data_IF_611372167092
#
_entry.id   IF_611372167092
#
_cell.length_a   1.000
_cell.length_b   1.000
_cell.length_c   1.000
_cell.angle_alpha   90.00
_cell.angle_beta   90.00
_cell.angle_gamma   90.00
#
_symmetry.space_group_name_H-M   'P 1'
#
loop_
_entity.id
_entity.type
_entity.pdbx_description
1 polymer ?
#
# COMPACT_ATOMS: atom_id res chain seq x y z
N UNK A 1 -0.92 8.58 1.02
CA UNK A 1 -2.18 7.86 1.58
C UNK A 1 -2.25 9.10 2.76
N UNK A 2 -2.16 8.90 3.87
CA UNK A 2 -2.74 9.66 4.62
C UNK A 2 -2.96 11.17 4.94
N UNK A 3 -1.80 12.05 4.09
CA UNK A 3 -1.94 13.29 3.86
C UNK A 3 -3.51 13.70 2.65
N UNK A 4 -3.64 12.49 2.23
CA UNK A 4 -5.05 12.79 0.93
C UNK A 4 -6.42 12.36 2.27
N UNK A 5 -6.83 12.95 2.84
CA UNK A 5 -8.25 12.70 3.32
C UNK A 5 -9.16 11.93 2.63
N UNK A 6 -9.17 11.71 1.10
CA UNK A 6 -10.36 10.84 0.45
C UNK A 6 -9.80 9.78 0.89
N UNK A 7 -8.59 9.30 0.83
CA UNK A 7 -7.88 8.17 1.29
C UNK A 7 -8.36 7.25 2.16
N UNK A 8 -8.58 8.05 3.57
CA UNK A 8 -9.12 7.46 4.71
C UNK A 8 -10.53 7.74 4.90
N UNK A 9 -11.77 7.71 3.86
CA UNK A 9 -12.78 6.87 3.81
C UNK A 9 -13.06 5.59 4.20
N UNK A 10 -13.75 5.23 4.88
CA UNK A 10 -14.12 3.81 5.27
C UNK A 10 -15.60 3.63 4.86
N UNK A 11 -16.55 2.29 4.49
CA UNK A 11 -18.05 2.07 4.82
C UNK A 11 -18.19 1.11 5.58
N UNK A 12 -18.93 1.38 7.12
CA UNK A 12 -19.14 0.92 7.79
C UNK A 12 -20.81 0.58 8.18
N UNK A 13 -21.57 -0.53 8.35
CA UNK A 13 -22.62 -0.65 8.23
C UNK A 13 -23.67 0.43 7.72
N UNK A 14 -23.26 0.75 6.37
CA UNK A 14 -24.02 1.30 5.30
C UNK A 14 -23.88 3.09 5.47
N UNK A 15 -22.70 3.31 6.05
CA UNK A 15 -22.12 4.52 6.89
C UNK A 15 -21.23 4.95 6.45
N UNK A 16 -20.84 6.09 6.08
CA UNK A 16 -19.37 6.87 5.69
C UNK A 16 -18.96 6.84 6.91
N UNK A 17 -17.39 6.57 7.09
CA UNK A 17 -16.40 6.58 8.13
C UNK A 17 -15.00 7.58 7.70
N UNK A 18 -14.56 8.41 8.48
CA UNK A 18 -13.28 9.47 7.82
C UNK A 18 -12.59 8.09 9.24
N UNK A 19 -11.06 7.40 8.79
CA UNK A 19 -10.35 6.95 9.71
C UNK A 19 -9.62 7.77 10.38
N UNK A 20 -8.96 7.72 11.11
CA UNK A 20 -7.76 8.77 11.85
C UNK A 20 -6.56 8.12 10.88
N UNK A 21 -6.31 6.91 10.44
CA UNK A 21 -4.95 6.41 9.74
C UNK A 21 -5.59 5.37 8.73
N UNK A 22 -4.60 4.89 7.66
CA UNK A 22 -4.58 4.14 7.00
C UNK A 22 -3.27 3.26 7.38
N UNK A 23 -3.44 1.89 7.58
CA UNK A 23 -2.13 1.13 7.73
C UNK A 23 -1.52 0.34 6.92
N UNK A 24 -0.24 0.78 6.31
CA UNK A 24 -0.10 -0.65 5.45
C UNK A 24 0.33 -2.04 5.91
N UNK A 25 -0.24 -2.70 4.57
CA UNK A 25 -0.11 -4.27 5.22
C UNK A 25 0.32 -4.77 3.45
N UNK A 26 1.52 -5.77 3.79
CA UNK A 26 2.44 -5.72 2.43
C UNK A 26 2.56 -7.13 2.40
N UNK A 27 2.85 -7.55 0.93
CA UNK A 27 3.27 -8.82 0.50
C UNK A 27 4.96 -9.00 0.77
N UNK A 28 4.93 -10.15 1.08
CA UNK A 28 7.01 -10.09 1.54
C UNK A 28 7.22 -11.14 1.37
N UNK A 29 7.99 -12.13 0.52
CA UNK A 29 8.61 -13.07 -0.27
C UNK A 29 9.26 -13.40 1.07
N UNK A 30 9.10 -14.80 1.34
CA UNK A 30 9.98 -15.62 2.59
C UNK A 30 11.31 -15.80 2.33
N UNK A 31 12.30 -15.85 2.77
CA UNK A 31 13.44 -15.79 2.36
C UNK A 31 13.69 -17.48 1.46
N UNK A 32 14.31 -18.15 0.75
CA UNK A 32 14.33 -19.40 0.15
C UNK A 32 13.12 -20.00 -0.36
N UNK A 33 11.92 -19.16 -0.17
CA UNK A 33 10.72 -20.01 -0.78
C UNK A 33 10.08 -19.17 -1.98
N UNK A 34 9.45 -20.19 -2.30
CA UNK A 34 8.06 -19.08 -3.34
C UNK A 34 6.76 -18.90 -2.78
N UNK A 35 6.67 -19.10 -1.25
CA UNK A 35 5.92 -18.68 -0.46
C UNK A 35 5.47 -16.90 0.23
N UNK A 36 5.04 -16.52 0.02
CA UNK A 36 4.81 -15.08 0.47
C UNK A 36 3.94 -14.97 1.93
N UNK A 37 4.07 -13.91 2.75
CA UNK A 37 3.15 -13.46 3.66
C UNK A 37 2.61 -12.44 3.59
N UNK A 38 2.02 -11.42 4.41
CA UNK A 38 1.36 -10.32 4.40
C UNK A 38 1.41 -10.13 5.93
N UNK A 39 2.30 -8.72 6.01
CA UNK A 39 2.65 -8.56 7.15
C UNK A 39 2.29 -6.84 7.44
N UNK A 40 1.49 -6.79 8.41
CA UNK A 40 1.06 -5.40 8.61
C UNK A 40 1.81 -4.67 9.30
N UNK A 41 2.27 -3.17 9.07
CA UNK A 41 3.12 -2.34 9.60
C UNK A 41 2.84 -1.30 10.32
N UNK A 42 1.93 -1.32 11.58
CA UNK A 42 2.04 0.18 11.81
C UNK A 42 3.27 1.03 11.66
N UNK A 43 2.94 2.44 11.95
CA UNK A 43 3.75 3.89 11.73
C UNK A 43 4.51 3.77 13.12
N UNK A 44 5.69 3.77 12.66
CA UNK A 44 6.47 3.59 13.73
C UNK A 44 7.97 5.01 13.57
N UNK A 45 7.78 5.79 14.44
CA UNK A 45 9.23 6.98 13.99
C UNK A 45 9.28 7.71 12.87
N UNK A 46 10.80 7.76 12.55
CA UNK A 46 11.13 8.37 11.03
C UNK A 46 11.45 6.96 10.09
N UNK A 47 11.60 6.93 8.86
CA UNK A 47 11.75 5.69 8.24
C UNK A 47 12.70 5.10 8.21
N UNK A 48 14.02 5.07 8.59
CA UNK A 48 14.79 4.02 9.21
C UNK A 48 14.04 3.04 10.38
N UNK A 49 13.55 4.02 11.18
CA UNK A 49 12.74 3.20 12.25
C UNK A 49 11.64 2.20 11.95
N UNK A 50 10.83 2.78 10.94
CA UNK A 50 9.94 2.13 10.38
C UNK A 50 10.26 0.73 9.01
N UNK A 51 11.36 1.07 8.57
CA UNK A 51 12.10 0.02 7.70
C UNK A 51 12.91 -1.57 8.41
N UNK A 52 13.81 -0.93 9.94
CA UNK A 52 13.92 -1.43 10.58
C UNK A 52 12.86 -2.41 10.87
N UNK A 53 11.71 -1.74 11.65
CA UNK A 53 10.36 -2.71 12.26
C UNK A 53 9.53 -3.56 11.47
N UNK A 54 9.84 -3.33 10.36
CA UNK A 54 9.03 -4.01 8.70
C UNK A 54 9.71 -5.20 8.93
N UNK A 55 10.97 -5.02 8.69
CA UNK A 55 12.46 -6.65 8.29
C UNK A 55 11.77 -7.13 9.55
N UNK A 56 12.04 -6.95 10.80
CA UNK A 56 11.91 -7.36 12.52
C UNK A 56 10.67 -8.31 12.02
N UNK A 57 9.28 -7.45 11.98
CA UNK A 57 7.89 -7.88 11.74
C UNK A 57 7.91 -8.78 10.95
N UNK A 58 8.09 -9.29 9.43
CA UNK A 58 8.24 -9.76 8.87
C UNK A 58 9.35 -11.08 8.83
N UNK A 59 10.12 -10.73 9.48
CA UNK A 59 11.19 -12.03 9.79
C UNK A 59 10.15 -12.90 11.20
N UNK A 60 9.75 -12.17 11.88
CA UNK A 60 9.06 -12.93 12.86
C UNK A 60 7.77 -13.86 12.33
N UNK A 61 7.07 -12.93 11.35
CA UNK A 61 5.73 -13.82 10.97
C UNK A 61 5.99 -15.02 10.32
N UNK A 62 5.18 -16.21 11.45
CA UNK A 62 5.23 -17.40 10.72
C UNK A 62 3.53 -17.70 10.05
N UNK A 63 2.58 -16.99 10.20
CA UNK A 63 1.80 -17.65 9.40
C UNK A 63 1.85 -16.90 7.66
N UNK A 64 1.12 -17.11 7.03
CA UNK A 64 0.22 -16.34 5.70
C UNK A 64 0.01 -14.88 6.24
N UNK A 65 -0.70 -14.70 7.15
CA UNK A 65 -1.12 -13.56 7.51
C UNK A 65 -1.52 -13.44 8.90
N UNK A 66 -1.36 -12.22 10.04
CA UNK A 66 -2.22 -12.26 11.05
C UNK A 66 -3.98 -11.98 11.28
N UNK A 67 -4.75 -12.75 11.44
CA UNK A 67 -5.95 -12.47 11.10
C UNK A 67 -6.29 -10.98 12.26
N UNK A 68 -5.84 -11.66 13.36
CA UNK A 68 -6.29 -10.54 14.20
C UNK A 68 -5.70 -8.61 13.59
N UNK A 69 -4.79 -8.56 13.11
CA UNK A 69 -4.95 -7.37 11.94
C UNK A 69 -5.42 -6.93 11.20
N UNK A 70 -6.13 -8.01 10.34
CA UNK A 70 -7.34 -7.58 9.01
C UNK A 70 -8.50 -6.91 9.65
N UNK A 71 -8.19 -6.01 8.89
CA UNK A 71 -9.61 -4.86 8.99
C UNK A 71 -9.50 -3.53 7.73
N UNK A 72 -10.67 -3.24 8.19
CA UNK A 72 -10.44 -1.78 7.31
C UNK A 72 -9.91 -0.44 7.21
N UNK A 73 -9.11 -0.45 8.32
CA UNK A 73 -8.17 0.64 8.34
C UNK A 73 -6.92 -0.06 7.06
N UNK A 74 -6.86 -0.70 6.52
CA UNK A 74 -5.55 -1.19 5.71
C UNK A 74 -5.46 -0.39 4.67
N UNK A 75 -4.11 -0.21 3.57
CA UNK A 75 -3.24 -0.58 2.48
C UNK A 75 -2.78 -1.34 2.19
N UNK A 76 -3.33 -1.92 1.08
CA UNK A 76 -2.89 -3.22 0.59
C UNK A 76 -1.32 -2.75 -0.36
N UNK A 77 -0.65 -2.93 -0.37
CA UNK A 77 0.79 -2.90 -0.69
C UNK A 77 1.49 -4.19 -1.52
N UNK A 78 2.21 -3.87 -2.76
CA UNK A 78 2.54 -5.33 -3.47
C UNK A 78 3.79 -4.80 -4.11
N UNK A 79 4.89 -5.44 -4.43
CA UNK A 79 5.75 -4.95 -5.51
C UNK A 79 6.22 -6.21 -5.96
N UNK A 80 6.35 -5.88 -7.17
CA UNK A 80 6.85 -7.00 -7.87
C UNK A 80 8.08 -6.98 -8.98
N UNK A 81 9.34 -6.97 -8.24
CA UNK A 81 10.48 -6.15 -8.70
C UNK A 81 11.04 -7.38 -10.37
N UNK A 82 10.61 -7.99 -10.54
CA UNK A 82 10.79 -8.96 -12.15
C UNK A 82 10.51 -8.03 -12.92
N UNK A 83 9.80 -7.62 -13.20
CA UNK A 83 9.49 -6.97 -14.42
C UNK A 83 8.81 -5.36 -14.02
N UNK A 84 9.11 -4.25 -15.12
CA UNK A 84 8.00 -3.64 -15.55
C UNK A 84 6.67 -3.12 -15.24
N UNK A 85 6.17 -2.30 -14.98
CA UNK A 85 4.57 -2.78 -14.31
C UNK A 85 4.25 -1.51 -15.13
N UNK A 86 3.24 -1.75 -16.04
CA UNK A 86 2.59 -0.80 -17.25
C UNK A 86 0.91 -0.26 -16.63
N UNK A 87 0.21 -1.58 -15.45
CA UNK A 87 -0.74 -1.74 -14.85
C UNK A 87 -0.82 -2.96 -14.32
N UNK A 88 -1.58 -2.52 -13.10
CA UNK A 88 -2.16 -4.39 -12.19
C UNK A 88 -3.26 -4.00 -11.64
N UNK A 89 -4.41 -5.20 -11.79
CA UNK A 89 -5.48 -5.14 -11.14
C UNK A 89 -5.36 -6.06 -10.27
N UNK A 90 -5.72 -5.87 -8.44
CA UNK A 90 -5.04 -6.78 -7.67
C UNK A 90 -6.69 -7.71 -7.49
N UNK A 91 -6.67 -9.05 -7.08
CA UNK A 91 -7.67 -10.18 -6.57
C UNK A 91 -8.74 -9.14 -5.27
N UNK A 92 -9.52 -9.37 -5.22
CA UNK A 92 -10.56 -8.79 -4.21
C UNK A 92 -12.06 -9.28 -4.63
N UNK A 93 -12.66 -9.20 -3.59
CA UNK A 93 -14.28 -9.69 -3.35
C UNK A 93 -14.87 -8.47 -4.20
N UNK A 94 -15.55 -8.35 -5.01
CA UNK A 94 -16.48 -7.64 -5.74
C UNK A 94 -17.49 -6.82 -4.67
N UNK A 95 -17.48 -5.99 -3.72
CA UNK A 95 -18.23 -5.86 -2.60
C UNK A 95 -17.51 -4.78 -3.64
N UNK A 96 -18.99 -3.44 -3.58
CA UNK A 96 -19.33 -2.59 -3.70
C UNK A 96 -18.73 -1.31 -2.92
N UNK A 97 -18.76 -1.54 -1.17
CA UNK A 97 -18.35 -1.18 -0.07
C UNK A 97 -16.83 -1.39 0.08
N UNK A 98 -16.16 -2.00 -0.48
CA UNK A 98 -14.45 -2.52 -0.14
C UNK A 98 -14.13 -1.21 -0.48
N UNK A 99 -13.11 -0.56 0.08
CA UNK A 99 -12.47 1.12 -0.39
C UNK A 99 -11.16 0.39 0.40
N UNK A 100 -10.81 -0.15 1.02
CA UNK A 100 -8.88 -0.62 0.90
C UNK A 100 -8.45 -0.28 0.05
N UNK A 101 -7.82 0.47 0.09
CA UNK A 101 -6.43 1.02 -1.65
C UNK A 101 -5.39 -0.13 -1.44
N UNK A 102 -5.52 -0.30 -2.93
CA UNK A 102 -4.38 -1.51 -3.41
C UNK A 102 -3.36 -0.52 -4.48
N UNK A 103 -1.92 -0.76 -3.54
CA UNK A 103 -1.02 -0.03 -4.68
C UNK A 103 0.20 -0.91 -4.73
N UNK A 104 0.14 -1.14 -6.14
CA UNK A 104 1.46 -1.74 -6.79
C UNK A 104 2.43 -1.43 -7.55
N UNK A 105 3.55 -1.74 -7.05
CA UNK A 105 4.53 -1.40 -8.14
C UNK A 105 5.79 -2.22 -8.63
N UNK A 106 6.56 -1.98 -10.02
CA UNK A 106 6.88 -2.83 -10.51
C UNK A 106 8.61 -2.70 -10.31
N UNK A 107 9.47 -3.54 -10.98
CA UNK A 107 10.70 -2.98 -11.23
C UNK A 107 11.50 -1.28 -11.39
N UNK A 108 12.32 -1.09 -10.37
CA UNK A 108 12.69 0.36 -10.86
C UNK A 108 13.55 0.19 -12.29
N UNK A 109 13.86 1.19 -13.12
CA UNK A 109 14.69 1.38 -14.24
C UNK A 109 15.44 2.65 -14.17
N UNK A 110 16.37 3.09 -14.78
CA UNK A 110 17.05 3.89 -14.89
C UNK A 110 16.55 4.80 -16.19
N UNK A 111 16.59 6.09 -16.08
CA UNK A 111 16.02 6.83 -17.39
C UNK A 111 16.76 8.46 -16.81
N UNK A 112 17.90 8.85 -17.75
CA UNK A 112 18.45 9.80 -17.53
C UNK A 112 19.10 10.36 -16.28
N UNK A 113 19.50 9.45 -15.61
CA UNK A 113 19.97 9.56 -14.15
C UNK A 113 18.90 9.71 -13.27
N UNK A 114 18.40 9.22 -13.58
CA UNK A 114 17.16 9.27 -12.63
C UNK A 114 16.43 7.76 -12.07
N UNK A 115 15.71 7.21 -11.06
CA UNK A 115 15.20 6.11 -11.12
C UNK A 115 13.73 6.26 -11.07
N UNK A 116 13.21 5.42 -11.81
CA UNK A 116 11.69 5.28 -12.36
C UNK A 116 11.43 3.48 -12.12
N UNK A 117 10.03 3.96 -11.64
CA UNK A 117 9.10 2.64 -11.58
C UNK A 117 7.55 3.03 -12.02
N UNK A 118 7.18 1.77 -12.20
CA UNK A 118 5.06 1.76 -13.09
C UNK A 118 5.01 1.76 -11.56
N UNK A 119 3.75 2.32 -11.05
CA UNK A 119 3.21 2.20 -10.28
C UNK A 119 1.41 2.26 -10.46
N UNK A 120 1.21 1.03 -9.96
CA UNK A 120 -0.41 0.99 -9.89
C UNK A 120 -1.42 1.44 -8.73
N UNK A 121 -2.35 2.05 -8.92
CA UNK A 121 -3.28 2.56 -7.39
C UNK A 121 -4.33 2.48 -7.99
N UNK A 122 -5.04 1.50 -7.28
CA UNK A 122 -7.02 0.53 -6.83
C UNK A 122 -7.28 1.58 -6.06
N UNK A 123 -8.60 2.35 -6.06
CA UNK A 123 -9.15 2.95 -4.94
C UNK A 123 -11.13 3.07 -5.40
N UNK A 124 -11.58 2.98 -4.43
CA UNK A 124 -13.07 2.88 -4.30
C UNK A 124 -13.19 4.20 -5.37
N UNK A 125 -14.24 4.36 -6.46
CA UNK A 125 -14.54 5.77 -7.03
C UNK A 125 -15.36 6.62 -6.60
N UNK A 126 -16.38 6.16 -5.33
CA UNK A 126 -17.15 6.48 -4.53
C UNK A 126 -16.92 7.89 -3.55
N UNK A 127 -15.01 7.49 -3.78
CA UNK A 127 -14.54 8.49 -2.41
C UNK A 127 -12.82 9.21 -3.16
N UNK A 128 -12.28 8.65 -4.10
CA UNK A 128 -11.81 9.32 -4.65
C UNK A 128 -11.64 9.05 -6.31
N UNK A 129 -11.12 10.25 -7.05
CA UNK A 129 -11.08 10.14 -8.33
C UNK A 129 -9.62 10.68 -9.05
N UNK A 130 -9.89 10.77 -9.90
CA UNK A 130 -8.51 11.61 -10.83
C UNK A 130 -8.10 12.59 -9.59
N UNK A 131 -8.30 13.78 -9.59
CA UNK A 131 -8.04 14.84 -8.70
C UNK A 131 -7.23 13.90 -7.41
N UNK A 132 -7.98 13.50 -6.82
CA UNK A 132 -7.38 12.96 -5.84
C UNK A 132 -5.99 12.17 -5.90
N UNK A 133 -6.31 11.68 -6.90
CA UNK A 133 -5.15 10.62 -7.40
C UNK A 133 -3.82 11.33 -8.08
N UNK A 134 -3.63 12.69 -8.57
CA UNK A 134 -3.34 13.81 -9.00
C UNK A 134 -2.58 14.15 -7.19
N UNK A 135 -3.13 14.68 -6.71
CA UNK A 135 -2.52 15.23 -5.38
C UNK A 135 -1.85 13.93 -4.66
N UNK A 136 -2.31 12.78 -4.62
CA UNK A 136 -1.80 11.66 -3.86
C UNK A 136 -0.19 11.10 -4.83
N UNK A 137 0.29 11.22 -5.87
CA UNK A 137 1.47 11.36 -6.82
C UNK A 137 2.38 12.51 -6.31
N UNK A 138 1.72 13.49 -6.72
CA UNK A 138 2.33 14.78 -6.25
C UNK A 138 3.24 14.67 -5.07
N UNK A 139 2.69 14.56 -4.30
CA UNK A 139 2.59 14.25 -2.74
C UNK A 139 3.62 13.07 -2.69
N UNK A 140 3.60 12.34 -3.31
CA UNK A 140 4.63 10.64 -2.97
C UNK A 140 5.93 11.19 -3.71
N UNK A 141 6.20 12.05 -4.60
CA UNK A 141 6.87 12.27 -5.46
C UNK A 141 7.78 13.03 -5.08
N UNK A 142 6.88 14.36 -4.21
CA UNK A 142 7.59 15.64 -3.19
C UNK A 142 8.24 14.84 -2.03
N UNK A 143 7.41 13.56 -1.53
CA UNK A 143 8.47 13.20 -0.09
C UNK A 143 9.45 12.14 -0.97
N UNK A 144 9.27 11.70 -1.46
CA UNK A 144 10.80 11.13 -2.31
C UNK A 144 12.18 11.52 -3.07
N UNK A 145 11.43 12.75 -3.26
CA UNK A 145 12.42 14.11 -4.26
C UNK A 145 13.24 14.55 -2.49
N UNK A 146 12.47 14.54 -1.42
CA UNK A 146 12.79 14.98 -0.22
C UNK A 146 13.87 14.04 0.75
N UNK A 147 14.18 12.84 0.21
CA UNK A 147 14.90 11.46 0.78
C UNK A 147 16.35 11.98 0.50
#
# INVERSE_FOLDING_TARGET
VNSVKNFRYAIRDGGVWLLDERIPSLTDLKPGSEQFHIVTLPKVGGIAEFCASAQARSAAQKTLLDQDEENDNLIYISCTPWFDLTGCTNERDFDRDDNIPRITWGRYGEENGRKKLGMSVEVNHRFIDGLHLGKFYEKLQADIDAL
#
